data_IF_287197198243
#
_entry.id   IF_287197198243
#
_cell.length_a   1.000
_cell.length_b   1.000
_cell.length_c   1.000
_cell.angle_alpha   90.00
_cell.angle_beta   90.00
_cell.angle_gamma   90.00
#
_symmetry.space_group_name_H-M   'P 1'
#
loop_
_entity.id
_entity.type
_entity.pdbx_description
1 polymer ?
#
# COMPACT_ATOMS: atom_id res chain seq x y z
N UNK A 1 -4.19 1.44 13.02
CA UNK A 1 -5.59 0.43 11.87
C UNK A 1 -4.02 -0.78 12.09
N UNK A 2 -4.74 -1.93 12.83
CA UNK A 2 -3.61 -3.17 12.69
C UNK A 2 -3.92 -4.18 12.21
N UNK A 3 -3.15 -4.58 11.20
CA UNK A 3 -3.71 -6.28 10.20
C UNK A 3 -3.48 -7.13 11.58
N UNK A 4 -4.58 -8.18 10.99
CA UNK A 4 -4.47 -8.95 12.28
C UNK A 4 -5.06 -10.04 11.96
N UNK A 5 -3.94 -10.83 10.64
CA UNK A 5 -3.42 -11.74 9.74
C UNK A 5 -2.59 -11.92 8.88
N UNK A 6 -1.59 -12.45 8.57
CA UNK A 6 -0.98 -12.54 6.90
C UNK A 6 -1.51 -13.77 7.03
N UNK A 7 -2.40 -14.36 5.93
CA UNK A 7 -2.60 -16.03 5.34
C UNK A 7 -2.34 -15.72 4.05
N UNK A 8 -1.34 -16.92 3.85
CA UNK A 8 -0.70 -17.18 2.52
C UNK A 8 -1.39 -18.11 1.75
N UNK A 9 -1.19 -17.97 0.03
CA UNK A 9 -1.99 -17.30 -0.94
C UNK A 9 -2.89 -18.98 -0.73
N UNK A 10 -2.41 -20.21 -0.02
CA UNK A 10 -3.08 -21.33 -0.13
C UNK A 10 -4.41 -21.56 0.30
N UNK A 11 -4.60 -20.49 1.21
CA UNK A 11 -5.43 -20.39 2.19
C UNK A 11 -6.86 -19.72 1.86
N UNK A 12 -6.25 -18.64 0.93
CA UNK A 12 -7.38 -18.06 -0.27
C UNK A 12 -7.93 -19.14 -1.39
N UNK A 13 -9.33 -19.33 -1.30
CA UNK A 13 -10.03 -20.01 -2.51
C UNK A 13 -9.63 -19.03 -3.68
N UNK A 14 -9.22 -20.17 -4.53
CA UNK A 14 -9.11 -19.50 -5.91
C UNK A 14 -9.97 -18.57 -6.56
N UNK A 15 -9.75 -16.93 -6.77
CA UNK A 15 -10.55 -15.75 -7.16
C UNK A 15 -10.69 -16.58 -8.68
N UNK A 16 -12.24 -16.68 -8.83
CA UNK A 16 -12.78 -17.29 -9.89
C UNK A 16 -12.66 -16.31 -11.10
N UNK A 17 -12.15 -15.02 -10.94
CA UNK A 17 -12.53 -14.05 -11.83
C UNK A 17 -11.45 -14.65 -13.16
N UNK A 18 -11.98 -14.21 -14.11
CA UNK A 18 -11.48 -14.68 -15.34
C UNK A 18 -10.49 -14.13 -16.10
N UNK A 19 -8.99 -14.87 -16.02
CA UNK A 19 -8.04 -14.14 -16.77
C UNK A 19 -8.13 -13.74 -18.05
N UNK A 20 -7.79 -12.49 -18.81
CA UNK A 20 -8.18 -12.31 -20.02
C UNK A 20 -7.14 -11.78 -20.70
N UNK A 21 -6.98 -12.22 -21.92
CA UNK A 21 -5.79 -11.20 -22.55
C UNK A 21 -6.48 -9.87 -23.58
N UNK A 22 -5.44 -9.01 -22.99
CA UNK A 22 -5.86 -7.43 -23.83
C UNK A 22 -4.68 -7.06 -23.44
N UNK A 23 -4.34 -6.43 -24.85
CA UNK A 23 -3.23 -6.23 -25.76
C UNK A 23 -1.96 -7.36 -26.18
N UNK A 24 -2.22 -8.76 -25.50
CA UNK A 24 -0.99 -9.49 -25.89
C UNK A 24 -1.02 -9.73 -23.72
N UNK A 25 -1.46 -9.01 -22.85
CA UNK A 25 -0.88 -8.96 -21.26
C UNK A 25 -2.49 -10.03 -21.12
N UNK A 26 -1.97 -10.95 -20.00
CA UNK A 26 -2.65 -11.27 -18.90
C UNK A 26 -3.47 -10.32 -18.09
N UNK A 27 -4.27 -10.18 -18.10
CA UNK A 27 -4.96 -8.69 -17.22
C UNK A 27 -6.36 -9.50 -16.22
N UNK A 28 -6.66 -8.85 -15.08
CA UNK A 28 -7.70 -9.66 -14.78
C UNK A 28 -8.53 -8.06 -14.15
N UNK A 29 -9.86 -8.13 -14.71
CA UNK A 29 -10.68 -7.20 -13.59
C UNK A 29 -10.62 -6.88 -12.20
N UNK A 30 -10.48 -5.46 -11.78
CA UNK A 30 -10.02 -5.64 -10.32
C UNK A 30 -11.27 -5.54 -9.72
N UNK A 31 -12.56 -5.07 -10.50
CA UNK A 31 -13.72 -5.25 -10.06
C UNK A 31 -14.23 -6.41 -9.50
N UNK A 32 -14.13 -7.78 -10.49
CA UNK A 32 -14.39 -9.18 -10.08
C UNK A 32 -13.52 -9.42 -9.39
N UNK A 33 -12.36 -9.32 -8.79
CA UNK A 33 -11.37 -9.75 -7.96
C UNK A 33 -12.28 -9.10 -6.57
N UNK A 34 -12.31 -8.20 -6.42
CA UNK A 34 -12.92 -7.38 -5.32
C UNK A 34 -14.04 -8.41 -4.79
N UNK A 35 -15.10 -8.47 -6.06
CA UNK A 35 -16.60 -9.25 -5.54
C UNK A 35 -15.68 -10.67 -5.19
N UNK A 36 -15.32 -11.38 -5.93
CA UNK A 36 -14.85 -12.71 -5.13
C UNK A 36 -14.30 -12.92 -3.66
N UNK A 37 -12.97 -11.77 -3.27
CA UNK A 37 -12.95 -11.62 -1.95
C UNK A 37 -13.88 -11.85 -0.85
N UNK A 38 -14.98 -10.33 -1.49
CA UNK A 38 -15.97 -10.08 -0.49
C UNK A 38 -16.38 -11.37 -0.29
N UNK A 39 -17.06 -11.82 -1.22
CA UNK A 39 -17.82 -13.49 -1.22
C UNK A 39 -17.19 -14.37 -0.34
N UNK A 40 -15.78 -14.65 -0.64
CA UNK A 40 -15.04 -15.34 0.13
C UNK A 40 -14.81 -15.08 2.00
N UNK A 41 -15.05 -13.67 2.39
CA UNK A 41 -14.93 -12.83 3.10
C UNK A 41 -15.86 -13.47 4.02
N UNK A 42 -17.06 -13.16 3.49
CA UNK A 42 -18.87 -13.00 3.92
C UNK A 42 -18.49 -15.23 4.30
N UNK A 43 -18.22 -15.78 3.15
CA UNK A 43 -18.58 -17.06 3.83
C UNK A 43 -17.74 -17.38 4.39
N UNK A 44 -16.56 -16.94 4.74
CA UNK A 44 -14.93 -17.18 5.77
C UNK A 44 -15.86 -16.29 7.31
N UNK A 45 -16.20 -15.46 7.19
CA UNK A 45 -16.78 -14.70 8.44
C UNK A 45 -18.32 -15.62 8.85
N UNK A 46 -19.14 -16.15 7.88
CA UNK A 46 -20.04 -17.38 8.23
C UNK A 46 -19.85 -18.22 8.92
N UNK A 47 -18.84 -19.24 8.58
CA UNK A 47 -18.14 -20.19 8.80
C UNK A 47 -17.48 -19.89 10.55
N UNK A 48 -16.70 -18.89 10.07
CA UNK A 48 -15.49 -18.34 11.60
C UNK A 48 -16.15 -17.03 11.49
N UNK A 49 -16.61 -16.55 12.43
CA UNK A 49 -17.00 -15.49 12.41
C UNK A 49 -15.59 -14.24 12.87
N UNK A 50 -15.25 -13.28 11.73
CA UNK A 50 -13.96 -13.20 11.31
C UNK A 50 -13.60 -11.49 12.50
N UNK A 51 -12.51 -11.95 12.97
CA UNK A 51 -11.70 -10.81 13.76
C UNK A 51 -11.14 -10.58 12.82
N UNK A 52 -11.42 -10.00 12.06
CA UNK A 52 -11.01 -8.92 11.22
C UNK A 52 -12.24 -7.70 10.44
N UNK A 53 -11.51 -6.65 10.12
CA UNK A 53 -12.17 -5.26 9.93
C UNK A 53 -12.54 -4.98 8.56
N UNK A 54 -10.71 -5.85 7.92
CA UNK A 54 -10.61 -5.09 6.47
C UNK A 54 -10.12 -6.34 5.67
N UNK A 55 -9.99 -7.14 4.73
CA UNK A 55 -9.03 -8.18 4.10
C UNK A 55 -8.31 -7.00 2.88
N UNK A 56 -6.90 -7.52 2.40
CA UNK A 56 -6.63 -7.22 1.01
C UNK A 56 -5.79 -7.70 0.57
N UNK A 57 -6.34 -8.46 -0.77
CA UNK A 57 -5.67 -9.49 -1.55
C UNK A 57 -4.66 -8.40 -2.52
N UNK A 58 -3.46 -8.98 -1.97
CA UNK A 58 -1.96 -8.94 -2.87
C UNK A 58 -2.25 -9.98 -3.99
N UNK A 59 -1.67 -9.59 -5.26
CA UNK A 59 -1.64 -10.44 -6.51
C UNK A 59 -0.98 -9.43 -7.05
N UNK A 60 0.07 -10.72 -8.27
CA UNK A 60 0.71 -10.44 -9.52
C UNK A 60 0.51 -10.06 -11.02
N UNK A 61 -1.02 -10.38 -10.71
CA UNK A 61 -1.91 -9.82 -11.86
C UNK A 61 -1.82 -8.34 -12.47
N UNK A 62 -1.58 -8.36 -13.30
CA UNK A 62 -2.26 -7.12 -13.92
C UNK A 62 -3.68 -6.63 -14.20
N UNK A 63 -4.02 -5.42 -13.28
CA UNK A 63 -5.65 -5.14 -12.62
C UNK A 63 -6.32 -4.48 -14.21
N UNK A 64 -7.15 -4.48 -14.32
CA UNK A 64 -7.59 -3.37 -15.18
C UNK A 64 -9.32 -3.00 -14.69
N UNK A 65 -9.53 -1.71 -14.86
CA UNK A 65 -11.00 -1.12 -14.72
C UNK A 65 -11.33 -0.96 -16.07
N UNK A 66 -12.72 -1.85 -15.84
CA UNK A 66 -13.47 -1.50 -17.67
C UNK A 66 -14.12 0.16 -17.68
N UNK A 67 -14.87 0.54 -16.64
CA UNK A 67 -15.37 1.73 -16.67
C UNK A 67 -14.50 2.67 -17.22
N UNK A 68 -13.36 2.92 -16.76
CA UNK A 68 -12.07 3.61 -17.36
C UNK A 68 -11.15 3.24 -18.39
N UNK A 69 -11.36 1.72 -18.53
CA UNK A 69 -10.59 1.18 -19.15
C UNK A 69 -8.99 1.33 -19.21
N UNK A 70 -9.00 1.33 -18.27
CA UNK A 70 -7.28 1.76 -17.52
C UNK A 70 -6.79 0.70 -16.73
N UNK A 71 -5.34 0.87 -17.00
CA UNK A 71 -4.56 0.34 -15.74
C UNK A 71 -4.59 0.63 -14.71
N UNK A 72 -5.32 -0.30 -13.31
CA UNK A 72 -5.57 -0.13 -12.13
C UNK A 72 -4.27 -0.74 -11.15
N UNK A 73 -3.42 0.02 -9.88
CA UNK A 73 -2.54 -0.53 -9.33
C UNK A 73 -3.07 -1.16 -8.36
N UNK A 74 -4.48 -1.03 -8.19
CA UNK A 74 -5.67 -1.38 -6.74
C UNK A 74 -6.83 -0.86 -7.16
N UNK A 75 -8.02 -1.40 -6.42
CA UNK A 75 -9.15 -0.82 -5.74
C UNK A 75 -9.87 -1.23 -4.56
N UNK A 76 -10.82 -0.67 -4.40
CA UNK A 76 -11.34 -1.03 -3.01
C UNK A 76 -12.97 -0.20 -3.10
N UNK A 77 -13.77 -0.38 -2.09
CA UNK A 77 -14.99 -0.07 -2.35
C UNK A 77 -14.98 1.26 -1.31
N UNK A 78 -15.27 2.44 -2.00
CA UNK A 78 -15.75 3.24 -1.11
C UNK A 78 -16.90 3.38 0.68
N UNK A 79 -16.10 3.39 1.41
CA UNK A 79 -16.74 3.60 2.74
C UNK A 79 -17.34 2.10 3.17
N UNK A 80 -16.43 1.20 2.57
CA UNK A 80 -16.57 -0.26 2.76
C UNK A 80 -16.93 -1.09 3.81
N UNK A 81 -15.72 -0.51 5.17
CA UNK A 81 -15.56 -1.12 6.25
C UNK A 81 -15.86 -1.84 7.44
N UNK A 82 -17.36 -1.29 7.23
CA UNK A 82 -18.51 -2.35 8.09
C UNK A 82 -19.33 -2.93 7.07
N UNK A 83 -19.15 -3.42 6.13
CA UNK A 83 -20.18 -3.91 5.33
C UNK A 83 -18.89 -5.21 4.61
N UNK A 84 -19.50 -6.58 5.00
CA UNK A 84 -18.83 -7.52 5.07
C UNK A 84 -18.32 -8.16 3.81
N UNK A 85 -19.30 -7.53 2.91
CA UNK A 85 -18.79 -7.95 0.76
C UNK A 85 -17.65 -6.61 0.64
N UNK A 86 -18.02 -5.80 1.31
CA UNK A 86 -17.16 -4.48 0.49
C UNK A 86 -16.30 -4.04 1.92
N UNK A 87 -15.64 -4.48 3.00
CA UNK A 87 -14.87 -4.47 3.00
C UNK A 87 -13.06 -4.82 3.01
N UNK A 88 -12.89 -5.17 1.69
CA UNK A 88 -11.86 -5.87 0.61
C UNK A 88 -11.31 -4.43 -0.37
N UNK A 89 -9.82 -5.13 -0.55
CA UNK A 89 -9.02 -4.01 -1.22
C UNK A 89 -8.06 -5.04 -1.98
N UNK A 90 -7.98 -4.58 -3.44
CA UNK A 90 -7.08 -5.71 -4.29
C UNK A 90 -5.81 -4.83 -4.78
N UNK A 91 -4.72 -5.53 -4.20
CA UNK A 91 -3.56 -4.37 -4.33
C UNK A 91 -2.99 -5.46 -5.56
N UNK A 92 -2.63 -4.38 -7.09
CA UNK A 92 -1.53 -5.39 -7.85
C UNK A 92 0.10 -4.91 -6.73
N UNK A 93 0.30 -5.82 -6.73
CA UNK A 93 2.04 -5.77 -6.30
C UNK A 93 2.94 -5.63 -7.68
N UNK A 94 3.65 -4.76 -7.75
CA UNK A 94 4.89 -4.02 -8.59
C UNK A 94 5.98 -4.60 -8.08
N UNK A 95 6.03 -3.63 -6.91
CA UNK A 95 7.15 -4.11 -5.78
C UNK A 95 6.39 -3.23 -4.36
N UNK A 96 7.26 -3.78 -2.93
CA UNK A 96 7.23 -3.53 -1.42
C UNK A 96 6.22 -2.08 -1.57
N UNK A 97 7.49 -1.13 -2.08
CA UNK A 97 7.41 0.31 -1.66
C UNK A 97 5.67 0.78 -2.55
N UNK A 98 5.56 0.61 -3.52
CA UNK A 98 4.45 0.85 -4.15
C UNK A 98 3.23 0.00 -4.16
N UNK A 99 3.58 -0.95 -3.37
CA UNK A 99 2.09 -1.84 -3.07
C UNK A 99 1.79 -1.59 -1.71
N UNK A 100 2.68 -1.13 -0.79
CA UNK A 100 2.43 -0.54 0.62
C UNK A 100 1.23 0.80 0.41
N UNK A 101 1.93 1.64 -0.51
CA UNK A 101 1.67 2.77 -0.56
C UNK A 101 0.06 3.00 -1.65
N UNK A 102 -0.07 1.57 -2.18
CA UNK A 102 -1.46 1.47 -2.83
C UNK A 102 -2.56 0.87 -1.97
N UNK A 103 -1.61 0.07 -1.02
CA UNK A 103 -2.39 -0.64 -0.19
C UNK A 103 -2.94 0.40 1.14
N UNK A 104 -2.61 1.54 1.12
CA UNK A 104 -2.56 2.37 2.00
C UNK A 104 -3.95 3.44 1.79
N UNK A 105 -3.53 3.22 0.54
CA UNK A 105 -4.66 4.45 -0.78
C UNK A 105 -6.05 3.58 -0.67
N UNK A 106 -5.84 2.20 -0.97
CA UNK A 106 -7.32 1.57 -1.29
C UNK A 106 -8.20 1.30 -0.03
N UNK A 107 -7.43 1.06 1.46
CA UNK A 107 -8.05 1.35 2.32
C UNK A 107 -8.79 2.69 3.10
N UNK A 108 -7.44 4.06 2.60
CA UNK A 108 -8.25 5.23 2.53
C UNK A 108 -9.68 5.32 1.37
N UNK A 109 -10.00 5.13 0.49
CA UNK A 109 -10.83 5.28 0.31
C UNK A 109 -12.08 3.36 1.15
N UNK A 110 -11.73 2.86 1.62
CA UNK A 110 -12.48 1.78 2.52
C UNK A 110 -13.11 2.49 3.85
N UNK A 111 -12.09 3.55 4.27
CA UNK A 111 -12.51 4.03 5.40
C UNK A 111 -13.14 5.27 5.09
N UNK A 112 -13.81 5.64 3.93
CA UNK A 112 -14.25 6.42 3.26
C UNK A 112 -13.60 7.37 2.85
N UNK A 113 -12.63 8.19 2.38
CA UNK A 113 -11.93 9.19 1.99
C UNK A 113 -12.02 9.13 0.47
N UNK A 114 -12.56 10.07 -0.50
CA UNK A 114 -12.47 9.90 -1.67
C UNK A 114 -11.11 10.57 -2.01
N UNK A 115 -10.65 10.42 -3.32
CA UNK A 115 -9.42 11.16 -4.21
C UNK A 115 -9.61 12.55 -3.83
N UNK A 116 -7.88 13.60 -3.44
CA UNK A 116 -7.56 14.63 -3.11
C UNK A 116 -7.62 15.80 -4.38
N UNK A 117 -9.06 16.35 -4.39
CA UNK A 117 -9.22 17.27 -5.39
C UNK A 117 -10.50 16.99 -6.14
N UNK A 118 -11.42 15.94 -5.81
CA UNK A 118 -12.82 15.37 -5.95
C UNK A 118 -13.64 15.72 -5.33
N UNK A 119 -14.68 15.49 -5.46
CA UNK A 119 -15.96 15.88 -4.55
C UNK A 119 -15.79 16.69 -3.40
N UNK A 120 -15.92 15.14 -2.17
CA UNK A 120 -16.45 15.85 -0.97
C UNK A 120 -14.79 16.15 -0.25
N UNK A 121 -13.34 15.98 -1.31
CA UNK A 121 -12.43 16.10 -0.93
C UNK A 121 -11.77 17.52 -2.34
N UNK A 122 -12.45 18.01 -2.56
CA UNK A 122 -11.99 19.17 -3.90
C UNK A 122 -11.35 20.22 -2.83
N UNK A 123 -11.59 20.66 -1.56
CA UNK A 123 -10.58 21.41 -1.07
C UNK A 123 -9.13 21.57 -1.05
N UNK A 124 -8.68 19.69 -0.81
CA UNK A 124 -7.57 19.61 -1.34
C UNK A 124 -6.94 19.45 -2.65
N UNK A 125 -5.58 19.72 -3.24
CA UNK A 125 -5.20 19.94 -3.90
C UNK A 125 -4.77 18.30 -4.60
N UNK A 126 -5.03 17.90 -5.26
CA UNK A 126 -4.75 16.52 -6.26
C UNK A 126 -2.97 16.47 -6.31
N UNK A 127 -2.81 17.99 -6.72
CA UNK A 127 -1.05 17.96 -7.14
C UNK A 127 -0.44 18.10 -6.00
N UNK A 128 -0.74 17.84 -4.52
CA UNK A 128 -0.08 18.28 -3.31
C UNK A 128 0.34 16.69 -3.08
N UNK A 129 0.02 15.74 -3.96
CA UNK A 129 0.93 14.44 -3.95
C UNK A 129 0.39 13.23 -2.26
N UNK A 130 -0.75 13.85 -1.40
CA UNK A 130 -1.14 12.80 -0.32
C UNK A 130 -1.63 11.84 -0.89
N UNK A 131 -1.36 11.25 0.16
CA UNK A 131 -1.61 9.35 -0.12
C UNK A 131 -2.64 9.12 -1.46
N UNK A 132 -3.72 9.82 -0.90
CA UNK A 132 -5.22 9.83 -1.58
C UNK A 132 -5.53 10.59 -2.66
N UNK A 133 -4.29 11.08 -3.53
CA UNK A 133 -4.18 11.81 -4.69
C UNK A 133 -4.24 10.83 -5.84
N UNK A 134 -5.18 11.16 -7.13
CA UNK A 134 -5.67 10.09 -8.25
C UNK A 134 -4.59 10.40 -8.98
N UNK A 135 -3.06 10.50 -9.20
CA UNK A 135 -2.39 10.60 -10.18
C UNK A 135 -1.06 9.70 -9.98
N UNK A 136 -0.74 8.81 -10.61
CA UNK A 136 0.34 7.93 -10.73
C UNK A 136 1.45 8.51 -10.19
N UNK A 137 2.14 8.80 -9.05
CA UNK A 137 3.43 9.21 -8.78
C UNK A 137 4.37 9.02 -9.82
N UNK A 138 5.13 9.80 -10.48
CA UNK A 138 6.30 10.30 -11.20
C UNK A 138 7.35 10.72 -9.91
N UNK A 139 8.11 9.85 -10.19
CA UNK A 139 9.37 10.55 -9.45
C UNK A 139 9.89 12.08 -9.31
N UNK A 140 9.86 12.59 -8.34
CA UNK A 140 10.11 14.03 -8.35
C UNK A 140 11.26 14.60 -6.88
N UNK A 141 11.48 15.44 -7.28
CA UNK A 141 12.69 16.23 -5.88
C UNK A 141 11.81 17.10 -4.98
N UNK A 142 10.39 17.64 -5.06
CA UNK A 142 9.93 18.25 -4.92
C UNK A 142 9.32 17.82 -3.38
N UNK A 143 9.20 18.99 -2.57
CA UNK A 143 9.34 18.91 -1.06
C UNK A 143 7.88 18.11 -0.86
N UNK A 144 6.51 18.64 -1.53
CA UNK A 144 5.29 18.24 -1.23
C UNK A 144 5.94 16.27 -2.12
N UNK A 145 6.39 15.80 -3.61
CA UNK A 145 6.68 14.54 -3.26
C UNK A 145 7.09 13.37 -2.00
N UNK A 146 8.40 14.55 -1.38
CA UNK A 146 9.12 14.01 -0.79
C UNK A 146 8.16 13.18 0.74
N UNK A 147 7.44 14.52 1.31
CA UNK A 147 6.96 14.41 2.46
C UNK A 147 5.26 13.92 2.20
N UNK A 148 4.27 14.88 1.85
CA UNK A 148 3.28 14.29 1.99
C UNK A 148 2.59 13.30 1.56
N UNK A 149 3.86 12.23 0.83
CA UNK A 149 3.64 10.93 0.00
C UNK A 149 3.62 9.72 1.29
N UNK A 150 3.64 10.39 2.42
CA UNK A 150 3.49 9.50 3.51
C UNK A 150 2.30 9.89 4.51
N UNK A 151 1.56 10.74 3.86
CA UNK A 151 0.76 11.52 5.07
C UNK A 151 -0.77 11.54 4.27
N UNK A 152 -1.93 11.40 4.98
CA UNK A 152 -3.05 11.73 4.34
C UNK A 152 -3.49 13.34 4.64
N UNK A 153 -4.23 13.65 3.42
CA UNK A 153 -4.95 14.98 2.94
C UNK A 153 -5.45 15.45 4.42
N UNK A 154 -5.88 17.15 5.12
CA UNK A 154 -6.53 17.07 6.27
C UNK A 154 -7.99 16.71 5.85
N UNK A 155 -8.51 16.80 4.10
CA UNK A 155 -9.76 16.26 3.84
C UNK A 155 -10.17 14.79 3.87
N UNK A 156 -9.25 13.85 3.62
CA UNK A 156 -9.13 12.50 3.95
C UNK A 156 -9.00 12.17 5.50
N UNK A 157 -8.74 13.12 6.47
CA UNK A 157 -8.65 12.40 7.61
C UNK A 157 -10.09 13.27 8.31
N UNK A 158 -10.42 14.20 8.07
CA UNK A 158 -11.97 14.81 8.41
C UNK A 158 -13.18 13.77 7.32
N UNK A 159 -13.16 13.43 6.35
CA UNK A 159 -14.07 12.27 6.26
C UNK A 159 -13.47 10.90 6.94
N UNK A 160 -12.83 10.34 7.37
CA UNK A 160 -12.00 9.23 8.13
C UNK A 160 -12.81 9.40 9.54
N UNK A 161 -13.25 10.59 10.20
CA UNK A 161 -13.25 11.58 11.22
C UNK A 161 -15.35 10.51 11.38
N UNK A 162 -15.39 11.44 9.86
CA UNK A 162 -17.20 11.57 9.65
C UNK A 162 -17.36 10.57 9.82
N UNK A 163 -16.85 9.27 8.67
CA UNK A 163 -17.74 8.12 8.41
C UNK A 163 -17.27 7.25 9.17
N UNK A 164 -16.44 7.12 10.05
CA UNK A 164 -16.22 6.04 11.14
C UNK A 164 -16.87 6.39 12.50
N UNK A 165 -17.17 8.02 12.78
CA UNK A 165 -18.34 8.87 13.81
C UNK A 165 -18.65 6.83 14.58
N UNK A 166 -19.81 6.44 13.71
CA UNK A 166 -20.78 5.88 14.08
C UNK A 166 -20.59 3.89 13.79
N UNK A 167 -19.33 3.74 13.37
CA UNK A 167 -19.03 2.40 12.76
C UNK A 167 -18.44 2.06 14.13
N UNK A 168 -19.39 1.01 15.10
CA UNK A 168 -18.77 0.30 15.96
C UNK A 168 -18.14 -0.62 15.37
N UNK A 169 -17.66 -1.76 14.03
CA UNK A 169 -17.30 -2.52 13.93
C UNK A 169 -15.46 -2.60 13.90
N UNK A 170 -14.61 -1.23 13.49
CA UNK A 170 -13.45 -0.99 13.54
C UNK A 170 -13.39 -0.39 15.64
N UNK A 171 -14.33 -0.43 16.54
CA UNK A 171 -14.04 -0.08 17.73
C UNK A 171 -13.62 -1.22 18.96
N UNK A 172 -14.13 -2.34 18.28
CA UNK A 172 -13.83 -3.64 19.14
C UNK A 172 -12.49 -3.84 19.10
N UNK A 173 -11.76 -4.25 20.27
CA UNK A 173 -10.25 -5.04 20.24
C UNK A 173 -10.55 -6.52 19.55
N UNK A 174 -9.72 -6.49 18.66
CA UNK A 174 -10.07 -7.38 17.70
C UNK A 174 -9.40 -8.51 18.82
N UNK A 175 -10.09 -9.89 18.09
CA UNK A 175 -10.08 -11.41 18.73
C UNK A 175 -8.16 -11.82 18.92
N UNK A 176 -8.05 -11.63 19.93
CA UNK A 176 -6.01 -12.23 20.17
C UNK A 176 -4.89 -11.41 19.28
N UNK A 177 -4.44 -10.19 19.58
CA UNK A 177 -3.46 -9.40 18.77
C UNK A 177 -2.48 -10.62 19.94
N UNK A 178 -1.87 -11.81 18.54
CA UNK A 178 -0.39 -12.58 19.06
C UNK A 178 0.79 -11.65 18.90
N UNK A 179 0.73 -11.32 20.54
CA UNK A 179 2.00 -10.41 20.19
C UNK A 179 3.02 -11.02 19.71
N UNK A 180 3.68 -12.33 19.89
CA UNK A 180 4.47 -13.16 19.49
C UNK A 180 4.79 -12.94 18.13
N UNK A 181 4.00 -13.24 17.01
CA UNK A 181 3.66 -13.04 15.86
C UNK A 181 4.35 -11.81 15.16
N UNK A 182 3.70 -10.68 16.40
CA UNK A 182 3.75 -9.50 15.69
C UNK A 182 4.57 -8.49 16.25
N UNK A 183 5.47 -8.89 17.35
CA UNK A 183 6.65 -8.09 18.10
C UNK A 183 7.52 -8.08 17.23
N UNK A 184 7.85 -8.34 15.97
CA UNK A 184 8.88 -8.10 14.80
C UNK A 184 8.19 -6.62 14.38
N UNK A 185 7.09 -7.13 13.87
CA UNK A 185 6.66 -5.64 12.82
C UNK A 185 6.68 -4.43 14.20
N UNK A 186 6.02 -4.33 15.26
CA UNK A 186 6.17 -3.57 16.35
C UNK A 186 7.39 -2.63 16.67
N UNK A 187 8.08 -3.66 17.18
CA UNK A 187 9.47 -3.27 17.52
C UNK A 187 10.73 -3.16 16.06
N UNK A 188 10.21 -2.87 15.44
CA UNK A 188 11.46 -2.78 14.35
C UNK A 188 10.76 -1.85 13.24
N UNK A 189 11.45 -0.68 12.44
CA UNK A 189 10.78 0.02 11.31
C UNK A 189 11.23 -0.83 10.09
N UNK A 190 10.63 -1.03 8.99
CA UNK A 190 11.09 -1.87 8.21
C UNK A 190 12.06 -1.60 7.54
N UNK A 191 12.84 -0.84 7.73
CA UNK A 191 14.79 -0.02 7.11
C UNK A 191 15.52 -0.93 8.05
N UNK A 192 14.81 -1.48 9.57
CA UNK A 192 15.68 -2.46 10.12
C UNK A 192 15.76 -3.39 10.17
N UNK A 193 15.32 -4.32 9.23
CA UNK A 193 14.35 -5.53 8.46
C UNK A 193 15.10 -5.97 7.21
N UNK A 194 15.28 -5.01 5.82
CA UNK A 194 15.10 -4.67 4.84
C UNK A 194 16.33 -3.63 4.79
N UNK A 195 17.65 -4.40 4.24
CA UNK A 195 18.54 -3.63 3.79
C UNK A 195 18.06 -2.88 2.13
N UNK A 196 19.24 -1.69 1.71
CA UNK A 196 19.12 -1.46 0.69
C UNK A 196 19.07 -2.00 -0.72
N UNK A 197 19.77 -3.20 -0.28
CA UNK A 197 20.36 -4.26 -1.15
C UNK A 197 19.22 -5.50 -1.27
N UNK A 198 18.40 -5.66 -0.28
CA UNK A 198 17.23 -6.73 -0.51
C UNK A 198 15.91 -5.77 -1.09
N UNK A 199 16.10 -4.43 -1.15
CA UNK A 199 14.89 -3.63 -1.39
C UNK A 199 15.37 -3.60 -3.21
N UNK A 200 16.67 -3.79 -3.51
CA UNK A 200 16.49 -3.41 -4.82
C UNK A 200 16.32 -4.57 -5.91
N UNK A 201 16.59 -6.37 -4.89
CA UNK A 201 16.54 -7.12 -5.14
C UNK A 201 14.66 -7.35 -5.45
N UNK A 202 14.32 -7.31 -4.25
CA UNK A 202 12.51 -6.92 -4.32
C UNK A 202 11.44 -6.21 -5.30
N UNK A 203 12.84 -5.41 -6.34
CA UNK A 203 11.94 -4.15 -7.27
C UNK A 203 12.65 -5.45 -8.71
N UNK A 204 13.77 -5.37 -8.95
CA UNK A 204 14.51 -5.73 -10.12
C UNK A 204 14.84 -7.28 -10.55
N UNK A 205 14.46 -7.72 -9.47
CA UNK A 205 15.37 -9.27 -9.18
C UNK A 205 16.71 -9.81 -8.70
N UNK A 206 16.45 -11.09 -8.81
CA UNK A 206 18.12 -11.29 -8.83
C UNK A 206 19.29 -10.33 -9.67
N UNK A 207 20.46 -10.27 -8.19
CA UNK A 207 21.44 -9.57 -9.22
C UNK A 207 21.53 -8.38 -8.70
N UNK A 208 20.30 -7.54 -8.52
CA UNK A 208 20.04 -6.50 -8.25
C UNK A 208 20.68 -5.80 -7.38
N UNK A 209 21.38 -4.74 -6.92
CA UNK A 209 21.44 -3.75 -5.89
C UNK A 209 21.93 -3.01 -5.79
N UNK A 210 21.71 -1.90 -4.36
CA UNK A 210 22.08 -0.83 -3.84
C UNK A 210 23.33 -0.20 -4.76
N UNK A 211 23.34 1.28 -5.26
CA UNK A 211 24.43 1.77 -6.00
C UNK A 211 24.96 3.05 -5.65
N UNK A 212 23.90 3.72 -4.39
CA UNK A 212 24.02 4.85 -4.56
C UNK A 212 24.63 5.52 -3.22
N UNK A 213 24.64 6.51 -2.85
CA UNK A 213 25.09 6.68 -1.29
C UNK A 213 24.08 6.88 -0.12
N UNK A 214 24.49 6.35 1.05
CA UNK A 214 24.06 6.79 2.32
C UNK A 214 23.90 8.03 2.46
N UNK A 215 23.08 8.45 1.99
CA UNK A 215 22.71 9.88 1.68
C UNK A 215 21.18 10.79 2.22
N UNK A 216 21.05 11.80 2.21
CA UNK A 216 19.51 11.87 2.34
C UNK A 216 18.94 11.34 1.36
N UNK A 217 19.53 11.60 -0.14
CA UNK A 217 18.44 11.18 -0.74
C UNK A 217 18.02 9.57 -0.65
N UNK A 218 18.85 8.89 -0.01
CA UNK A 218 17.97 7.68 -0.05
C UNK A 218 16.46 7.25 0.56
N UNK A 219 16.58 8.25 0.94
CA UNK A 219 15.03 8.54 2.42
C UNK A 219 13.61 8.34 0.88
N UNK A 220 13.64 8.87 -0.24
CA UNK A 220 12.65 9.32 -1.39
C UNK A 220 13.24 8.48 -2.51
N UNK A 221 14.57 8.27 -2.64
CA UNK A 221 14.94 7.77 -4.22
C UNK A 221 16.03 6.47 -3.80
N UNK A 222 15.80 5.48 -4.35
CA UNK A 222 16.40 4.24 -3.70
C UNK A 222 17.15 3.57 -5.50
N UNK A 223 18.50 3.75 -5.12
CA UNK A 223 19.06 3.75 -6.23
C UNK A 223 19.69 1.88 -6.44
N UNK A 224 19.26 1.58 -7.71
CA UNK A 224 19.45 0.39 -8.28
C UNK A 224 19.87 -0.08 -9.14
N UNK A 225 20.85 -1.19 -9.46
CA UNK A 225 21.66 -1.57 -10.36
C UNK A 225 20.62 -2.69 -11.28
N UNK A 226 20.29 -2.22 -12.24
CA UNK A 226 19.82 -3.76 -13.40
C UNK A 226 20.36 -4.51 -13.48
N UNK A 227 20.20 -5.90 -13.27
CA UNK A 227 21.00 -6.74 -13.61
C UNK A 227 21.37 -7.47 -14.97
N UNK A 228 20.20 -7.55 -15.80
CA UNK A 228 19.91 -7.53 -16.93
C UNK A 228 20.61 -6.57 -17.69
N UNK A 229 20.82 -5.18 -18.07
CA UNK A 229 20.94 -4.32 -19.01
C UNK A 229 22.52 -3.56 -18.43
N UNK A 230 23.16 -3.94 -16.80
CA UNK A 230 24.35 -3.35 -16.05
C UNK A 230 24.19 -2.13 -15.61
N UNK A 231 22.78 -1.60 -16.33
CA UNK A 231 22.92 0.21 -16.41
C UNK A 231 22.00 0.47 -14.50
N UNK A 232 23.01 1.81 -13.84
CA UNK A 232 22.24 1.82 -12.83
C UNK A 232 20.83 2.77 -13.30
N UNK A 233 19.86 2.31 -12.94
CA UNK A 233 18.24 1.84 -12.97
C UNK A 233 18.03 3.12 -11.77
N UNK A 234 18.03 4.70 -11.81
CA UNK A 234 16.97 5.58 -10.86
C UNK A 234 15.61 4.62 -10.86
N UNK A 235 15.02 4.59 -9.90
CA UNK A 235 13.35 4.61 -9.49
C UNK A 235 13.02 3.66 -8.93
N UNK A 236 12.70 4.09 -7.37
CA UNK A 236 11.69 3.90 -6.68
C UNK A 236 11.85 4.77 -6.02
N UNK A 237 10.34 5.04 -5.45
CA UNK A 237 10.00 5.75 -4.33
C UNK A 237 9.93 5.57 -2.59
N UNK A 238 10.35 5.82 -1.97
CA UNK A 238 9.97 5.73 -0.91
C UNK A 238 10.67 4.69 -0.07
N UNK A 239 12.14 4.91 0.73
CA UNK A 239 13.18 3.70 0.63
C UNK A 239 12.09 3.39 2.24
N UNK A 240 12.48 2.07 2.59
CA UNK A 240 11.74 1.93 4.09
C UNK A 240 11.92 2.69 5.05
N UNK A 241 10.93 3.01 6.06
CA UNK A 241 11.15 4.00 6.78
C UNK A 241 12.11 3.37 7.87
N UNK A 242 12.90 3.83 8.95
CA UNK A 242 13.83 3.18 9.79
C UNK A 242 15.56 2.84 8.57
N UNK A 243 15.12 3.13 7.29
CA UNK A 243 17.09 2.85 6.80
C UNK A 243 17.52 4.16 6.96
N UNK A 244 19.22 3.68 7.38
CA UNK A 244 20.10 4.53 7.14
C UNK A 244 20.16 5.24 6.11
N UNK A 245 20.41 6.76 6.03
CA UNK A 245 20.73 7.99 5.59
C UNK A 245 22.22 8.44 6.07
N UNK A 246 22.79 7.90 6.79
CA UNK A 246 24.12 9.15 7.30
C UNK A 246 24.51 7.95 8.90
N UNK A 247 25.27 8.81 9.19
CA UNK A 247 25.94 8.27 10.92
C UNK A 247 24.84 8.39 11.43
N UNK A 248 24.28 7.88 12.67
CA UNK A 248 23.43 8.24 13.75
C UNK A 248 21.87 8.69 12.93
N UNK A 249 21.79 8.78 11.76
CA UNK A 249 20.38 8.89 10.97
C UNK A 249 19.53 7.53 10.24
N UNK A 250 18.13 8.24 10.21
CA UNK A 250 17.62 7.51 9.37
C UNK A 250 16.65 8.17 8.86
N UNK A 251 15.78 7.37 7.95
CA UNK A 251 14.69 8.04 7.03
C UNK A 251 13.56 7.34 7.96
N UNK A 252 12.80 8.64 7.89
CA UNK A 252 11.46 8.77 8.48
C UNK A 252 10.57 9.79 7.85
N UNK A 253 9.59 9.35 7.29
CA UNK A 253 8.68 9.73 6.35
C UNK A 253 9.65 10.48 5.25
N UNK A 254 10.30 10.40 4.56
CA UNK A 254 11.15 11.09 3.30
C UNK A 254 12.04 11.81 3.94
N UNK A 255 12.42 11.91 5.24
CA UNK A 255 13.50 12.89 5.50
C UNK A 255 14.36 12.09 6.08
N UNK A 256 15.79 12.54 6.06
CA UNK A 256 17.34 11.86 6.90
C UNK A 256 17.09 13.00 8.06
N UNK A 257 16.51 11.82 9.09
CA UNK A 257 16.55 12.84 10.70
C UNK A 257 17.95 11.39 11.54
N UNK A 258 17.59 12.48 12.81
CA UNK A 258 18.94 11.95 13.62
C UNK A 258 18.11 10.77 14.31
N UNK A 259 18.56 9.68 14.37
CA UNK A 259 18.14 8.46 15.45
C UNK A 259 17.94 8.78 16.87
N UNK A 260 18.09 10.10 17.58
CA UNK A 260 17.94 10.76 18.96
C UNK A 260 15.84 10.75 18.66
N UNK A 261 15.92 11.33 17.26
CA UNK A 261 14.02 11.85 17.19
C UNK A 261 13.26 10.79 17.23
N UNK A 262 13.38 10.14 18.02
CA UNK A 262 12.68 8.41 17.94
C UNK A 262 11.81 8.96 19.29
#
# INVERSE_FOLDING_TARGET
MFLSSLKTADSFPRVRSKVLTIEGKKRVEAYNYLYDIGDWANKTNKLQPSSYDHVMLFTRHDLFDRKEKEFVFGMSLLNGICDVMSQVSVIRVSHYAAAVRTATHELGHNLGAEHDGELEARACKAEDLFIMTPYRLKLSKTVRYIENNWKFSICSIESFRTKLKSKNCVKNPGPVFNMAEWRMFMTKEAGDVFTPDELCYFVYGPGSKFTGEMSKEICYLLHCKDPGTGIQMKAYLNTARGTQCGDNKWCIDGRCVPKSSK
#
